data_IF_426629094755
#
_entry.id   IF_426629094755
#
_cell.length_a   1.000
_cell.length_b   1.000
_cell.length_c   1.000
_cell.angle_alpha   90.00
_cell.angle_beta   90.00
_cell.angle_gamma   90.00
#
_symmetry.space_group_name_H-M   'P 1'
#
loop_
_entity.id
_entity.type
_entity.pdbx_description
1 polymer ?
#
# COMPACT_ATOMS: atom_id res chain seq x y z
N UNK A 1 -21.16 5.33 -15.49
CA UNK A 1 -20.38 5.15 -14.12
C UNK A 1 -19.39 4.22 -14.85
N UNK A 2 -18.20 5.64 -14.37
CA UNK A 2 -16.73 4.92 -14.59
C UNK A 2 -16.26 4.21 -13.10
N UNK A 3 -15.24 2.97 -13.70
CA UNK A 3 -14.88 1.77 -13.20
C UNK A 3 -13.88 2.40 -12.20
N UNK A 4 -13.19 2.16 -11.11
CA UNK A 4 -11.94 2.39 -10.67
C UNK A 4 -12.05 4.37 -9.82
N UNK A 5 -13.27 4.50 -9.72
CA UNK A 5 -12.96 5.89 -8.65
C UNK A 5 -12.59 6.14 -7.21
N UNK A 6 -12.29 5.13 -6.81
CA UNK A 6 -11.39 5.29 -5.56
C UNK A 6 -10.33 4.05 -5.28
N UNK A 7 -9.15 3.95 -6.12
CA UNK A 7 -7.57 3.40 -5.94
C UNK A 7 -7.60 3.05 -4.91
N UNK A 8 -7.00 2.05 -4.31
CA UNK A 8 -6.69 2.27 -2.40
C UNK A 8 -5.22 1.28 -3.31
N UNK A 9 -3.80 1.98 -2.65
CA UNK A 9 -2.81 1.41 -2.84
C UNK A 9 -1.72 1.02 -1.34
N UNK A 10 -1.76 0.12 -0.58
CA UNK A 10 -0.50 0.26 -0.55
C UNK A 10 0.50 0.28 -0.92
N UNK A 11 1.56 1.27 -0.10
CA UNK A 11 3.01 1.65 -0.16
C UNK A 11 3.94 1.35 0.51
N UNK A 12 5.23 0.53 0.17
CA UNK A 12 5.98 0.26 1.23
C UNK A 12 7.46 0.62 1.43
N UNK A 13 7.31 1.57 0.26
CA UNK A 13 8.56 1.86 -0.59
C UNK A 13 9.42 1.32 -1.10
N UNK A 14 9.38 0.02 -1.36
CA UNK A 14 10.03 -0.95 -2.12
C UNK A 14 9.72 -0.46 -4.16
N UNK A 15 10.41 -1.07 -4.65
CA UNK A 15 10.46 -0.77 -6.35
C UNK A 15 9.06 -1.11 -6.99
N UNK A 16 8.92 -2.43 -6.13
CA UNK A 16 7.01 -3.04 -6.45
C UNK A 16 6.36 -2.27 -6.35
N UNK A 17 6.37 -1.72 -4.89
CA UNK A 17 5.21 -0.73 -4.85
C UNK A 17 4.88 0.37 -5.30
N UNK A 18 6.73 1.23 -5.58
CA UNK A 18 6.58 2.01 -6.70
C UNK A 18 5.58 1.83 -7.88
N UNK A 19 6.09 0.53 -8.72
CA UNK A 19 5.55 0.21 -9.82
C UNK A 19 3.99 0.01 -9.64
N UNK A 20 3.62 -0.67 -8.78
CA UNK A 20 2.18 -0.88 -8.86
C UNK A 20 1.15 0.53 -8.28
N UNK A 21 1.88 1.76 -7.56
CA UNK A 21 1.81 3.12 -7.28
C UNK A 21 1.45 3.77 -8.91
N UNK A 22 2.51 3.47 -9.83
CA UNK A 22 1.97 4.14 -11.66
C UNK A 22 1.45 3.50 -11.96
N UNK A 23 0.66 2.06 -12.06
CA UNK A 23 -0.21 1.63 -12.63
C UNK A 23 -1.62 1.87 -11.86
N UNK A 24 -1.58 2.19 -10.83
CA UNK A 24 -2.70 3.13 -10.43
C UNK A 24 -2.94 4.28 -10.79
N UNK A 25 -1.78 5.35 -11.15
CA UNK A 25 -2.00 6.49 -11.23
C UNK A 25 -2.47 6.60 -13.05
N UNK A 26 -1.64 5.77 -13.73
CA UNK A 26 -2.42 5.11 -14.92
C UNK A 26 -3.63 5.23 -15.20
N UNK A 27 -4.46 4.41 -14.48
CA UNK A 27 -5.84 4.31 -14.01
C UNK A 27 -6.73 5.08 -13.93
N UNK A 28 -6.12 5.71 -12.76
CA UNK A 28 -7.31 7.02 -12.16
C UNK A 28 -7.10 8.29 -12.87
N UNK A 29 -6.07 8.32 -13.92
CA UNK A 29 -6.28 9.46 -15.00
C UNK A 29 -7.36 8.99 -16.05
N UNK A 30 -7.06 8.01 -16.64
CA UNK A 30 -8.04 7.62 -17.15
C UNK A 30 -9.25 6.98 -17.04
N UNK A 31 -9.50 6.87 -16.01
CA UNK A 31 -11.08 6.65 -15.05
C UNK A 31 -11.25 7.78 -14.37
N UNK A 32 -10.75 9.16 -14.29
CA UNK A 32 -10.84 10.25 -13.34
C UNK A 32 -11.12 9.85 -12.16
N UNK A 33 -10.69 9.07 -11.94
CA UNK A 33 -10.60 8.49 -10.29
C UNK A 33 -9.69 8.96 -9.05
N UNK A 34 -9.54 8.50 -8.18
CA UNK A 34 -8.73 9.20 -7.01
C UNK A 34 -7.96 8.40 -6.42
N UNK A 35 -6.81 8.30 -5.72
CA UNK A 35 -5.58 7.35 -5.32
C UNK A 35 -5.87 7.97 -3.35
N UNK A 36 -6.19 6.98 -2.79
CA UNK A 36 -5.41 6.41 -1.48
C UNK A 36 -4.74 5.66 -1.38
N UNK A 37 -2.97 6.78 -0.72
CA UNK A 37 -1.99 6.07 -0.46
C UNK A 37 -2.32 5.25 0.71
N UNK A 38 -1.30 4.22 1.40
CA UNK A 38 -1.81 3.94 2.75
C UNK A 38 -0.29 2.72 3.28
N UNK A 39 0.05 3.21 4.32
CA UNK A 39 1.36 1.94 4.98
C UNK A 39 0.65 1.45 6.40
N UNK A 40 1.40 0.25 6.47
CA UNK A 40 1.10 -0.11 7.98
C UNK A 40 2.23 -0.72 8.08
N UNK A 41 2.56 0.44 9.94
CA UNK A 41 3.80 -0.21 9.97
C UNK A 41 3.80 -1.73 10.67
N UNK A 42 4.94 -2.48 10.61
CA UNK A 42 5.00 -3.88 10.36
C UNK A 42 4.75 -3.73 12.11
N UNK A 43 4.08 -5.13 12.29
CA UNK A 43 4.27 -5.89 13.66
C UNK A 43 5.06 -5.98 13.98
N UNK A 44 6.02 -6.86 13.68
CA UNK A 44 7.21 -6.57 14.25
C UNK A 44 7.67 -6.03 15.06
N UNK A 45 7.90 -4.77 14.86
CA UNK A 45 8.21 -3.24 15.19
C UNK A 45 7.78 -2.79 16.66
N UNK A 46 6.59 -3.57 16.49
CA UNK A 46 5.83 -3.60 18.14
C UNK A 46 6.37 -4.79 19.33
N UNK A 47 6.57 -6.09 18.90
CA UNK A 47 6.86 -7.42 19.10
C UNK A 47 8.46 -7.40 19.80
N UNK A 48 9.00 -6.73 18.93
CA UNK A 48 10.60 -6.85 19.81
C UNK A 48 10.86 -6.10 20.67
N UNK A 49 9.56 -6.27 22.15
CA UNK A 49 9.94 -6.16 23.48
C UNK A 49 11.54 -5.91 24.15
N UNK A 50 12.55 -5.22 23.63
CA UNK A 50 13.80 -4.87 24.56
C UNK A 50 13.67 -3.36 24.43
N UNK A 51 14.53 -2.87 25.30
CA UNK A 51 15.12 -0.95 25.34
C UNK A 51 15.05 -0.21 23.96
N UNK A 52 15.35 -1.43 22.96
CA UNK A 52 15.45 -0.34 21.71
C UNK A 52 13.91 0.23 20.95
N UNK A 53 13.19 -0.76 21.35
CA UNK A 53 11.40 -0.47 20.72
C UNK A 53 11.50 1.36 20.27
N UNK A 54 11.25 1.78 20.96
CA UNK A 54 11.06 3.05 21.41
C UNK A 54 11.85 3.80 20.20
N UNK A 55 12.85 3.50 19.82
CA UNK A 55 13.66 4.29 18.34
C UNK A 55 13.82 3.64 17.16
N UNK A 56 13.24 2.13 17.09
CA UNK A 56 13.03 1.42 16.37
C UNK A 56 11.39 1.42 15.77
N UNK A 57 10.90 1.68 16.34
CA UNK A 57 9.70 2.84 16.90
C UNK A 57 9.41 4.08 15.51
N UNK A 58 9.94 4.61 16.19
CA UNK A 58 10.38 6.14 15.95
C UNK A 58 10.73 6.21 14.51
N UNK A 59 12.03 5.79 13.82
CA UNK A 59 12.31 5.25 13.31
C UNK A 59 11.32 4.79 11.65
N UNK A 60 10.48 3.29 12.70
CA UNK A 60 9.64 2.80 11.36
C UNK A 60 8.46 3.69 10.87
N UNK A 61 8.02 4.93 12.17
CA UNK A 61 7.29 5.72 11.82
C UNK A 61 7.51 6.79 10.88
N UNK A 62 8.95 7.57 10.76
CA UNK A 62 9.66 8.55 10.02
C UNK A 62 9.40 7.82 8.92
N UNK A 63 9.87 6.49 8.40
CA UNK A 63 10.08 5.86 7.11
C UNK A 63 8.95 5.58 6.58
N UNK A 64 7.68 5.30 7.04
CA UNK A 64 6.38 5.26 6.82
C UNK A 64 6.09 6.45 6.30
N UNK A 65 5.91 7.68 6.90
CA UNK A 65 6.05 9.31 6.51
C UNK A 65 6.59 9.94 5.36
N UNK A 66 8.35 9.21 5.05
CA UNK A 66 8.44 9.67 4.02
C UNK A 66 8.34 8.73 2.56
N UNK A 67 7.46 7.58 3.00
CA UNK A 67 7.46 6.96 1.72
C UNK A 67 5.50 7.14 1.53
N UNK A 68 4.99 7.87 2.62
CA UNK A 68 3.38 8.23 1.93
C UNK A 68 3.81 9.29 1.56
N UNK A 69 4.31 10.41 1.87
CA UNK A 69 4.95 11.58 1.24
C UNK A 69 5.57 11.83 -0.14
N UNK A 70 6.40 10.63 -0.10
CA UNK A 70 7.07 10.27 -1.57
C UNK A 70 5.94 9.79 -2.69
N UNK A 71 4.94 9.25 -2.04
CA UNK A 71 4.07 8.96 -3.23
C UNK A 71 2.63 9.52 -3.49
N UNK A 72 2.63 10.44 -2.24
CA UNK A 72 1.83 11.60 -2.83
C UNK A 72 2.06 12.40 -3.72
N UNK A 73 3.85 12.36 -4.12
CA UNK A 73 4.31 13.47 -4.65
C UNK A 73 3.95 13.13 -6.13
N UNK A 74 4.21 11.88 -6.14
CA UNK A 74 4.32 10.99 -7.37
C UNK A 74 2.75 11.27 -8.35
N UNK A 75 1.89 11.18 -7.06
CA UNK A 75 0.25 11.21 -7.33
C UNK A 75 -0.29 12.44 -7.90
N UNK A 76 0.39 13.32 -6.94
CA UNK A 76 -0.15 14.59 -7.61
C UNK A 76 1.01 15.39 -8.45
N UNK A 77 2.23 15.36 -8.99
CA UNK A 77 2.21 15.45 -10.45
C UNK A 77 1.46 15.00 -11.26
N UNK A 78 1.14 13.86 -11.48
CA UNK A 78 0.10 13.36 -12.33
C UNK A 78 -1.33 14.16 -12.59
N UNK A 79 -1.58 15.07 -11.40
CA UNK A 79 -2.96 15.53 -11.37
C UNK A 79 -3.58 14.93 -11.20
N UNK A 80 -3.68 13.47 -10.06
CA UNK A 80 -4.39 13.08 -9.76
C UNK A 80 -4.93 12.80 -8.30
N UNK A 81 -5.78 13.24 -8.07
CA UNK A 81 -6.61 13.73 -6.91
C UNK A 81 -6.03 12.36 -5.49
N UNK A 82 -5.61 12.49 -4.23
CA UNK A 82 -5.11 11.83 -3.46
C UNK A 82 -5.11 12.44 -1.96
N UNK A 83 -4.98 11.30 -0.93
CA UNK A 83 -4.98 11.70 0.24
C UNK A 83 -4.03 10.07 0.79
N UNK A 84 -3.76 10.14 1.95
CA UNK A 84 -3.10 9.26 2.82
C UNK A 84 -3.19 8.71 4.11
N UNK A 85 -2.96 7.84 4.35
CA UNK A 85 -3.12 6.93 5.53
C UNK A 85 -2.08 6.32 6.33
N UNK A 86 -1.63 6.35 7.30
CA UNK A 86 -0.80 5.35 8.33
C UNK A 86 -1.92 4.69 9.26
N UNK A 87 -0.95 3.43 9.37
CA UNK A 87 -1.66 2.43 9.94
C UNK A 87 -0.75 2.21 10.97
N UNK A 88 -0.72 2.94 12.05
CA UNK A 88 0.29 3.09 13.59
C UNK A 88 -0.55 1.89 14.66
N UNK A 89 -0.79 0.99 14.30
CA UNK A 89 -1.50 -0.04 15.41
C UNK A 89 -0.84 -1.55 15.87
N UNK A 90 -1.20 -1.64 16.79
CA UNK A 90 -0.46 -2.80 17.74
C UNK A 90 -1.33 -4.02 16.90
N UNK A 91 -1.54 -4.76 16.32
CA UNK A 91 -2.73 -6.43 16.41
C UNK A 91 -3.02 -6.42 14.92
N UNK A 92 -3.31 -5.99 14.59
CA UNK A 92 -3.56 -6.13 12.81
C UNK A 92 -2.77 -6.58 11.88
N UNK A 93 -2.78 -7.21 11.20
CA UNK A 93 -1.65 -7.51 10.50
C UNK A 93 -2.27 -7.28 9.19
N UNK A 94 -1.43 -7.03 8.08
CA UNK A 94 -1.50 -5.81 6.89
C UNK A 94 -2.84 -6.29 6.00
N UNK A 95 -2.83 -7.26 5.69
CA UNK A 95 -4.20 -7.50 5.18
C UNK A 95 -5.58 -6.86 5.68
N UNK A 96 -5.76 -7.30 6.95
CA UNK A 96 -6.52 -6.80 7.87
C UNK A 96 -6.65 -5.41 8.14
N UNK A 97 -5.59 -4.67 7.59
CA UNK A 97 -5.48 -2.95 7.56
C UNK A 97 -5.74 -2.70 6.29
N UNK A 98 -5.12 -2.99 5.51
CA UNK A 98 -5.91 -2.81 4.19
C UNK A 98 -7.21 -3.19 3.73
N UNK A 99 -8.10 -4.08 4.35
CA UNK A 99 -9.42 -4.60 4.14
C UNK A 99 -9.99 -3.55 4.85
N UNK A 100 -9.37 -3.32 6.60
CA UNK A 100 -10.17 -2.07 6.74
C UNK A 100 -10.66 -0.54 6.38
N UNK A 101 -9.26 -0.16 5.57
CA UNK A 101 -9.27 1.05 4.85
C UNK A 101 -9.97 1.14 3.87
N UNK A 102 -9.92 -0.66 2.87
CA UNK A 102 -10.64 -0.16 2.01
C UNK A 102 -12.35 -0.49 2.11
N UNK A 103 -12.97 -0.76 2.87
CA UNK A 103 -14.17 -1.11 3.44
C UNK A 103 -14.72 0.75 3.70
N UNK A 104 -14.05 1.12 4.77
CA UNK A 104 -14.17 2.38 4.87
C UNK A 104 -14.11 3.66 4.32
N UNK A 105 -13.38 3.22 3.44
CA UNK A 105 -13.11 4.51 2.46
C UNK A 105 -14.32 4.09 1.26
N UNK A 106 -14.56 3.11 1.14
CA UNK A 106 -15.50 2.32 -0.09
C UNK A 106 -14.80 2.38 -1.27
N UNK A 107 -13.31 1.98 -1.53
CA UNK A 107 -12.43 1.65 -2.31
C UNK A 107 -13.04 0.66 -3.18
N UNK A 108 -13.21 1.13 -4.68
CA UNK A 108 -13.73 0.19 -5.88
C UNK A 108 -12.49 -0.85 -6.21
N UNK A 109 -11.28 -0.73 -6.09
CA UNK A 109 -9.80 -1.18 -6.89
C UNK A 109 -9.01 -1.22 -5.66
N UNK A 110 -8.12 -2.08 -5.41
CA UNK A 110 -6.86 -2.27 -4.66
C UNK A 110 -6.32 -2.54 -5.67
N UNK A 111 -4.70 -1.96 -5.80
CA UNK A 111 -3.66 -2.28 -6.56
C UNK A 111 -2.12 -2.51 -5.45
N UNK A 112 -1.79 -3.81 -5.35
CA UNK A 112 -0.77 -4.02 -4.73
C UNK A 112 0.66 -5.22 -5.36
N UNK A 113 1.64 -4.33 -4.99
CA UNK A 113 3.26 -5.09 -5.58
C UNK A 113 2.97 -6.62 -4.95
N UNK A 114 3.34 -7.39 -5.82
CA UNK A 114 3.90 -9.15 -5.34
C UNK A 114 4.67 -9.23 -4.23
N UNK A 115 5.58 -8.23 -3.75
CA UNK A 115 6.71 -8.48 -3.23
C UNK A 115 6.80 -6.43 -2.57
N UNK A 116 6.56 -6.89 -1.48
CA UNK A 116 6.94 -6.09 -0.23
C UNK A 116 9.28 -5.51 -0.27
N UNK A 117 9.12 -5.27 0.81
CA UNK A 117 10.45 -4.46 1.14
C UNK A 117 11.42 -6.38 1.33
N UNK A 118 10.50 -7.58 1.58
CA UNK A 118 11.57 -8.34 1.81
C UNK A 118 11.16 -9.93 0.87
N UNK A 119 10.39 -9.40 -0.24
CA UNK A 119 10.57 -10.37 -1.09
C UNK A 119 11.29 -10.35 -1.99
N UNK A 120 11.84 -12.02 -2.10
CA UNK A 120 13.04 -12.24 -2.70
C UNK A 120 13.30 -13.02 -3.87
N UNK A 121 12.19 -14.02 -4.11
CA UNK A 121 11.42 -14.47 -5.18
C UNK A 121 10.29 -13.83 -6.32
N UNK A 122 10.89 -13.77 -7.26
CA UNK A 122 9.81 -13.40 -8.77
C UNK A 122 8.81 -14.34 -8.59
N UNK A 123 9.04 -15.13 -8.55
CA UNK A 123 7.63 -16.51 -8.55
C UNK A 123 6.54 -16.38 -7.39
N UNK A 124 6.76 -16.48 -6.51
CA UNK A 124 6.19 -16.31 -4.93
C UNK A 124 5.66 -14.93 -4.80
N UNK A 125 4.06 -14.73 -4.79
CA UNK A 125 3.18 -14.26 -4.04
C UNK A 125 3.88 -13.58 -2.72
N UNK A 126 3.98 -12.55 -2.24
CA UNK A 126 4.36 -12.21 -0.82
C UNK A 126 2.97 -12.26 0.15
N UNK A 127 3.28 -12.18 1.58
CA UNK A 127 2.21 -13.12 2.52
C UNK A 127 1.50 -12.12 2.71
N UNK A 128 2.16 -10.88 2.66
CA UNK A 128 1.10 -9.32 2.47
C UNK A 128 0.52 -9.47 1.76
N UNK A 129 0.43 -9.67 0.35
CA UNK A 129 -0.33 -9.21 -1.26
C UNK A 129 -1.38 -10.72 -0.92
N UNK A 130 -0.48 -11.91 -0.31
CA UNK A 130 -1.80 -12.90 -0.48
C UNK A 130 -2.70 -12.64 0.83
N UNK A 131 -2.42 -12.34 1.78
CA UNK A 131 -3.53 -11.40 2.79
C UNK A 131 -4.07 -10.51 2.25
N UNK A 132 -3.98 -9.78 1.61
CA UNK A 132 -4.82 -8.73 1.12
C UNK A 132 -5.72 -9.17 -0.14
N UNK A 133 -5.45 -10.46 -1.21
CA UNK A 133 -6.33 -10.87 -1.77
C UNK A 133 -7.26 -11.63 -1.47
N UNK A 134 -6.89 -12.25 -0.10
CA UNK A 134 -8.10 -13.10 0.69
C UNK A 134 -9.35 -12.29 1.58
N UNK A 135 -8.55 -11.24 1.81
CA UNK A 135 -9.48 -10.62 3.32
C UNK A 135 -10.18 -8.97 1.93
N UNK A 136 -9.61 -8.81 0.79
CA UNK A 136 -10.02 -7.63 0.19
C UNK A 136 -12.07 -7.46 -0.15
N UNK A 137 -12.48 -6.32 0.19
CA UNK A 137 -13.90 -6.62 0.18
C UNK A 137 -14.13 -5.83 -1.19
N UNK A 138 -12.61 -5.69 -2.15
CA UNK A 138 -12.82 -5.08 -3.34
C UNK A 138 -11.56 -6.16 -4.61
N UNK A 139 -11.85 -5.83 -5.95
CA UNK A 139 -11.23 -6.16 -6.61
C UNK A 139 -9.56 -6.01 -6.20
N UNK A 140 -8.51 -6.60 -6.77
CA UNK A 140 -7.39 -6.59 -5.85
C UNK A 140 -6.79 -6.30 -7.82
N UNK A 141 -5.96 -5.83 -7.77
CA UNK A 141 -4.95 -6.00 -9.09
C UNK A 141 -3.56 -6.27 -8.47
N UNK A 142 -3.00 -7.28 -8.78
CA UNK A 142 -1.51 -7.29 -8.23
C UNK A 142 -0.55 -7.21 -9.50
N UNK A 143 0.81 -6.56 -9.33
CA UNK A 143 1.48 -6.31 -9.88
C UNK A 143 2.71 -6.59 -9.47
N UNK A 144 3.11 -6.96 -10.64
CA UNK A 144 4.90 -8.06 -10.78
C UNK A 144 5.80 -7.43 -10.78
N UNK A 145 6.91 -7.36 -10.17
CA UNK A 145 8.65 -7.15 -10.92
C UNK A 145 8.65 -6.36 -11.88
N UNK A 146 8.00 -7.71 -12.99
CA UNK A 146 8.36 -7.57 -14.42
C UNK A 146 7.53 -7.34 -15.51
N UNK A 147 5.98 -7.13 -14.87
CA UNK A 147 5.21 -6.44 -15.46
C UNK A 147 5.61 -5.26 -16.16
N UNK A 148 5.19 -5.03 -17.62
CA UNK A 148 4.98 -4.34 -18.39
C UNK A 148 4.10 -3.06 -18.34
N UNK A 149 4.21 -1.87 -18.30
CA UNK A 149 3.47 -0.72 -18.06
C UNK A 149 3.09 0.39 -19.47
#
# INVERSE_FOLDING_TARGET
MNPFQRILVPVDGSETSKKALDVAVQLARAMGGQIRVMHAIDELMYVSGYEYTADLLGAARTWAREALDEAMVTVKAAGVACDSQLIDELGPRLGESVARVARDWKADLIVVGTHGRRGFNRLVLGSGAEQIIRLAPAPVMVIRPDDAI
#
